data_IF_640877261945
#
_entry.id   IF_640877261945
#
_cell.length_a   1.000
_cell.length_b   1.000
_cell.length_c   1.000
_cell.angle_alpha   90.00
_cell.angle_beta   90.00
_cell.angle_gamma   90.00
#
_symmetry.space_group_name_H-M   'P 1'
#
loop_
_entity.id
_entity.type
_entity.pdbx_description
1 polymer ?
#
# COMPACT_ATOMS: atom_id res chain seq x y z
N UNK A 1 -36.90 -9.59 -22.71
CA UNK A 1 -35.89 -10.42 -23.62
C UNK A 1 -35.43 -11.35 -22.08
N UNK A 2 -34.98 -12.23 -22.24
CA UNK A 2 -34.50 -13.76 -21.49
C UNK A 2 -33.15 -13.26 -21.33
N UNK A 3 -32.82 -12.78 -20.28
CA UNK A 3 -31.00 -12.89 -20.16
C UNK A 3 -30.72 -13.79 -20.26
N UNK A 4 -28.85 -13.92 -21.11
CA UNK A 4 -28.10 -14.91 -21.65
C UNK A 4 -27.82 -15.01 -20.77
N UNK A 5 -27.24 -16.62 -20.79
CA UNK A 5 -26.02 -17.40 -19.98
C UNK A 5 -25.01 -16.59 -19.36
N UNK A 6 -24.52 -15.68 -20.49
CA UNK A 6 -23.68 -14.62 -19.78
C UNK A 6 -23.95 -13.55 -18.99
N UNK A 7 -24.83 -13.43 -19.08
CA UNK A 7 -25.66 -11.72 -17.90
C UNK A 7 -26.09 -12.42 -16.43
N UNK A 8 -26.14 -13.81 -16.21
CA UNK A 8 -26.50 -14.65 -15.51
C UNK A 8 -25.31 -14.77 -14.72
N UNK A 9 -24.43 -15.38 -15.39
CA UNK A 9 -22.92 -15.53 -14.76
C UNK A 9 -22.76 -14.17 -14.39
N UNK A 10 -22.25 -12.96 -15.09
CA UNK A 10 -22.12 -11.39 -14.93
C UNK A 10 -22.69 -11.28 -13.38
N UNK A 11 -23.88 -11.15 -13.17
CA UNK A 11 -24.74 -10.76 -12.07
C UNK A 11 -24.66 -11.82 -11.16
N UNK A 12 -24.43 -13.11 -11.08
CA UNK A 12 -23.61 -14.05 -10.11
C UNK A 12 -22.54 -13.38 -9.37
N UNK A 13 -21.14 -13.13 -10.40
CA UNK A 13 -20.08 -12.88 -10.09
C UNK A 13 -20.08 -11.39 -9.75
N UNK A 14 -20.21 -10.31 -9.54
CA UNK A 14 -20.22 -9.58 -8.83
C UNK A 14 -20.06 -9.11 -7.39
N UNK A 15 -21.22 -9.47 -6.83
CA UNK A 15 -21.47 -9.50 -5.21
C UNK A 15 -20.14 -10.50 -4.85
N UNK A 16 -20.17 -11.76 -5.49
CA UNK A 16 -18.86 -12.38 -5.32
C UNK A 16 -17.28 -11.72 -4.55
N UNK A 17 -16.94 -11.17 -5.99
CA UNK A 17 -15.80 -10.58 -6.46
C UNK A 17 -15.71 -9.51 -5.42
N UNK A 18 -17.14 -8.45 -4.78
CA UNK A 18 -17.35 -7.88 -4.15
C UNK A 18 -17.08 -7.57 -2.49
N UNK A 19 -17.57 -9.35 -2.19
CA UNK A 19 -17.44 -9.73 -0.76
C UNK A 19 -16.02 -10.09 -0.85
N UNK A 20 -15.42 -10.94 -1.68
CA UNK A 20 -13.90 -11.34 -2.00
C UNK A 20 -12.90 -10.10 -1.43
N UNK A 21 -13.56 -8.57 -2.30
CA UNK A 21 -12.73 -7.55 -2.21
C UNK A 21 -12.42 -7.05 -0.59
N UNK A 22 -13.78 -6.81 -0.40
CA UNK A 22 -13.71 -6.45 1.28
C UNK A 22 -13.31 -7.10 2.34
N UNK A 23 -13.17 -8.66 2.05
CA UNK A 23 -12.71 -9.41 3.33
C UNK A 23 -11.08 -9.19 3.23
N UNK A 24 -10.45 -9.31 1.99
CA UNK A 24 -8.98 -8.63 1.66
C UNK A 24 -8.81 -7.52 2.84
N UNK A 25 -9.27 -6.42 2.64
CA UNK A 25 -9.26 -5.02 2.79
C UNK A 25 -8.85 -5.23 4.42
N UNK A 26 -9.25 -5.99 5.54
CA UNK A 26 -8.48 -5.84 6.71
C UNK A 26 -7.12 -6.28 6.78
N UNK A 27 -6.92 -7.41 5.92
CA UNK A 27 -5.22 -7.78 5.81
C UNK A 27 -4.81 -6.63 5.47
N UNK A 28 -4.90 -6.26 4.45
CA UNK A 28 -3.79 -5.10 4.07
C UNK A 28 -4.10 -3.88 4.96
N UNK A 29 -5.06 -3.33 5.25
CA UNK A 29 -5.17 -2.47 6.04
C UNK A 29 -4.25 -2.63 7.42
N UNK A 30 -4.08 -3.85 8.33
CA UNK A 30 -2.94 -4.40 9.20
C UNK A 30 -2.23 -4.15 8.87
N UNK A 31 -1.60 -4.39 7.52
CA UNK A 31 -0.43 -4.61 6.90
C UNK A 31 -0.01 -3.11 6.96
N UNK A 32 -0.55 -2.14 6.05
CA UNK A 32 -0.10 -0.66 6.03
C UNK A 32 -0.22 0.15 7.22
N UNK A 33 -0.90 -0.65 8.38
CA UNK A 33 -0.71 0.08 10.15
C UNK A 33 0.62 -0.52 9.92
N UNK A 34 0.82 -1.53 10.75
CA UNK A 34 2.61 -2.03 10.62
C UNK A 34 3.34 -1.72 10.06
N UNK A 35 3.34 -1.25 8.52
CA UNK A 35 4.00 -0.89 7.46
C UNK A 35 4.65 0.43 7.63
N UNK A 36 3.24 1.75 7.46
CA UNK A 36 3.65 2.93 7.58
C UNK A 36 4.03 3.28 8.91
N UNK A 37 3.92 2.09 10.37
CA UNK A 37 4.61 2.90 11.18
C UNK A 37 6.34 3.43 11.68
N UNK A 38 6.93 2.39 10.91
CA UNK A 38 8.35 2.77 10.53
C UNK A 38 8.82 3.78 10.39
N UNK A 39 8.53 4.28 8.84
CA UNK A 39 8.39 5.91 8.94
C UNK A 39 8.03 6.98 9.76
N UNK A 40 6.66 6.53 9.82
CA UNK A 40 5.89 7.56 11.08
C UNK A 40 6.97 7.56 12.42
N UNK A 41 7.81 6.76 12.90
CA UNK A 41 8.30 7.08 14.22
C UNK A 41 9.56 7.25 13.77
N UNK A 42 10.03 7.71 12.59
CA UNK A 42 11.52 8.12 12.06
C UNK A 42 11.39 9.73 12.65
N UNK A 43 10.29 10.21 12.73
CA UNK A 43 9.76 11.82 13.46
C UNK A 43 10.56 11.79 15.03
N UNK A 44 10.47 10.63 15.74
CA UNK A 44 10.74 10.60 17.05
C UNK A 44 12.07 9.96 17.35
N UNK A 45 12.53 8.70 16.79
CA UNK A 45 14.14 8.24 16.75
C UNK A 45 14.78 8.34 15.46
N UNK A 46 14.62 8.53 14.88
CA UNK A 46 15.35 8.77 13.50
C UNK A 46 15.13 7.48 12.43
N UNK A 47 16.14 7.16 11.77
CA UNK A 47 17.04 5.71 11.16
C UNK A 47 16.53 4.37 12.09
N UNK A 48 17.38 4.78 13.44
CA UNK A 48 17.49 4.07 14.24
C UNK A 48 16.05 3.10 14.92
N UNK A 49 15.15 4.01 15.34
CA UNK A 49 13.98 3.25 16.21
C UNK A 49 13.32 3.36 14.59
N UNK A 50 13.00 3.78 13.47
CA UNK A 50 12.43 3.28 12.07
C UNK A 50 12.49 1.87 11.19
N UNK A 51 14.06 1.44 11.78
CA UNK A 51 14.81 0.50 11.46
C UNK A 51 14.48 -0.33 12.52
N UNK A 52 14.51 -0.49 13.82
CA UNK A 52 14.02 -1.30 14.47
C UNK A 52 12.31 -2.02 14.12
N UNK A 53 11.63 -0.75 14.39
CA UNK A 53 9.84 -1.33 14.31
C UNK A 53 9.94 -2.18 12.52
N UNK A 54 10.77 -1.65 12.11
CA UNK A 54 10.40 -2.37 10.52
C UNK A 54 10.96 -3.77 10.78
N UNK A 55 11.90 -4.08 11.67
CA UNK A 55 12.49 -5.38 11.72
C UNK A 55 11.49 -5.99 12.60
N UNK A 56 10.92 -5.46 13.53
CA UNK A 56 9.70 -6.04 14.34
C UNK A 56 8.28 -6.54 13.03
N UNK A 57 8.04 -5.64 12.24
CA UNK A 57 7.20 -5.96 11.48
C UNK A 57 7.51 -6.77 10.59
N UNK A 58 8.51 -6.97 10.07
CA UNK A 58 9.26 -8.29 9.40
C UNK A 58 8.82 -9.92 9.95
N UNK A 59 8.68 -9.81 11.48
CA UNK A 59 8.78 -10.94 11.88
C UNK A 59 6.82 -10.95 11.62
N UNK A 60 6.05 -9.57 11.84
CA UNK A 60 4.80 -10.15 11.42
C UNK A 60 4.11 -10.67 10.36
N UNK A 61 5.05 -10.09 9.36
CA UNK A 61 4.15 -10.40 7.84
C UNK A 61 5.31 -10.28 6.89
N UNK A 62 6.51 -10.67 7.22
CA UNK A 62 7.75 -11.12 5.81
C UNK A 62 8.21 -12.41 5.87
N UNK A 63 6.83 -13.61 7.00
CA UNK A 63 7.69 -14.91 6.66
C UNK A 63 7.36 -15.72 6.05
N UNK A 64 7.83 -16.69 5.62
CA UNK A 64 7.28 -17.77 4.45
C UNK A 64 6.08 -17.88 4.29
N UNK A 65 4.98 -17.93 5.30
CA UNK A 65 3.76 -18.43 5.44
C UNK A 65 3.12 -16.63 5.55
N UNK A 66 3.48 -16.18 6.32
CA UNK A 66 2.71 -14.69 6.25
C UNK A 66 2.58 -14.07 5.45
N UNK A 67 4.17 -13.39 5.05
CA UNK A 67 4.14 -12.97 3.36
C UNK A 67 3.13 -13.50 2.18
N UNK A 68 3.14 -14.60 1.72
CA UNK A 68 1.74 -15.00 0.51
C UNK A 68 0.57 -15.26 1.08
N UNK A 69 0.03 -15.46 2.02
CA UNK A 69 -1.40 -15.28 3.25
C UNK A 69 -1.66 -14.50 3.53
N UNK A 70 -1.27 -13.37 4.11
CA UNK A 70 -1.20 -12.46 4.73
C UNK A 70 -1.19 -10.97 4.03
N UNK A 71 -0.58 -10.90 3.20
CA UNK A 71 -0.05 -9.88 2.51
C UNK A 71 -0.60 -9.80 1.01
N UNK A 72 0.50 -10.76 0.32
CA UNK A 72 0.73 -10.90 -1.46
C UNK A 72 -0.88 -11.65 -1.63
N UNK A 73 -1.17 -12.38 -0.48
CA UNK A 73 -2.75 -13.22 -1.04
C UNK A 73 -3.60 -11.82 -1.21
N UNK A 74 -3.79 -11.72 0.14
CA UNK A 74 -4.99 -10.72 0.17
C UNK A 74 -4.71 -8.97 -0.85
N UNK A 75 -3.81 -8.98 -1.09
CA UNK A 75 -3.26 -7.38 -1.94
C UNK A 75 -4.15 -8.39 -3.77
N UNK A 76 -3.42 -9.28 -3.83
CA UNK A 76 -3.59 -9.80 -5.32
C UNK A 76 -5.34 -9.90 -5.33
N UNK A 77 -5.87 -10.80 -4.43
CA UNK A 77 -7.30 -11.02 -4.39
C UNK A 77 -7.73 -9.87 -4.30
N UNK A 78 -7.15 -9.14 -3.69
CA UNK A 78 -8.33 -7.38 -3.86
C UNK A 78 -8.17 -6.96 -5.21
N UNK A 79 -7.31 -6.59 -5.66
CA UNK A 79 -6.86 -6.48 -6.93
C UNK A 79 -7.42 -6.65 -7.78
N UNK A 80 -7.56 -8.07 -8.04
CA UNK A 80 -8.05 -8.79 -8.98
C UNK A 80 -8.80 -8.85 -9.52
N UNK A 81 -9.83 -8.90 -8.01
CA UNK A 81 -11.67 -8.52 -7.43
C UNK A 81 -12.07 -7.13 -7.81
N UNK A 82 -10.81 -6.41 -7.56
CA UNK A 82 -11.57 -4.90 -8.20
C UNK A 82 -11.33 -4.72 -9.53
N UNK A 83 -10.84 -5.25 -10.72
CA UNK A 83 -10.39 -5.17 -11.84
C UNK A 83 -11.26 -6.17 -12.77
N UNK A 84 -11.57 -7.22 -12.19
CA UNK A 84 -12.75 -7.76 -12.44
C UNK A 84 -14.19 -7.69 -12.72
N UNK A 85 -14.30 -6.90 -11.26
CA UNK A 85 -15.46 -6.06 -11.30
C UNK A 85 -15.77 -5.57 -12.46
N UNK A 86 -15.34 -4.25 -12.98
CA UNK A 86 -14.94 -3.31 -13.70
C UNK A 86 -15.08 -4.29 -14.92
N UNK A 87 -14.50 -4.87 -15.11
CA UNK A 87 -14.67 -5.80 -16.54
C UNK A 87 -16.36 -6.83 -16.87
N UNK A 88 -16.71 -7.20 -15.91
CA UNK A 88 -17.62 -7.90 -15.83
C UNK A 88 -19.10 -7.02 -15.84
N UNK A 89 -18.52 -5.82 -15.08
CA UNK A 89 -20.13 -4.47 -15.04
C UNK A 89 -20.93 -4.66 -16.38
N UNK A 90 -22.31 -4.08 -16.18
CA UNK A 90 -23.22 -4.77 -16.96
C UNK A 90 -23.22 -3.41 -17.62
N UNK A 91 -24.31 -3.02 -19.37
CA UNK A 91 -24.01 -1.62 -19.82
C UNK A 91 -24.79 -1.14 -18.25
N UNK A 92 -25.89 -1.57 -18.26
CA UNK A 92 -26.41 -0.74 -17.87
C UNK A 92 -26.59 -0.20 -15.97
N UNK A 93 -25.25 -0.82 -15.56
CA UNK A 93 -24.76 -0.85 -14.22
C UNK A 93 -23.25 -0.18 -14.99
N UNK A 94 -22.72 0.51 -14.67
CA UNK A 94 -21.10 0.60 -15.62
C UNK A 94 -20.27 0.90 -14.22
N UNK A 95 -19.14 0.25 -14.16
CA UNK A 95 -18.50 0.56 -12.81
C UNK A 95 -17.87 2.01 -12.56
N UNK A 96 -17.58 1.93 -11.52
CA UNK A 96 -16.89 3.18 -10.92
C UNK A 96 -15.95 4.37 -12.36
N UNK A 97 -16.50 5.17 -12.41
CA UNK A 97 -15.37 6.00 -13.54
C UNK A 97 -13.92 5.89 -13.04
N UNK A 98 -13.09 6.08 -14.24
CA UNK A 98 -11.80 5.97 -13.68
C UNK A 98 -11.20 7.34 -13.22
N UNK A 99 -11.62 8.49 -13.24
CA UNK A 99 -11.13 9.41 -12.57
C UNK A 99 -11.74 10.06 -11.36
N UNK A 100 -12.74 8.94 -11.22
CA UNK A 100 -13.15 8.16 -9.25
C UNK A 100 -11.53 7.93 -8.52
N UNK A 101 -11.46 9.11 -7.36
CA UNK A 101 -10.10 8.94 -6.65
C UNK A 101 -10.21 7.49 -6.34
N UNK A 102 -11.10 6.60 -5.24
CA UNK A 102 -10.96 5.30 -5.24
C UNK A 102 -10.61 4.56 -6.53
N UNK A 103 -10.84 4.53 -7.78
CA UNK A 103 -10.19 4.29 -8.80
C UNK A 103 -8.87 4.54 -9.28
N UNK A 104 -8.39 5.84 -9.60
CA UNK A 104 -7.19 6.67 -10.09
C UNK A 104 -6.13 6.19 -8.93
N UNK A 105 -6.82 6.24 -7.42
CA UNK A 105 -5.31 5.79 -6.45
C UNK A 105 -5.29 4.66 -6.21
N UNK A 106 -5.83 3.46 -6.85
CA UNK A 106 -5.95 2.08 -6.61
C UNK A 106 -5.44 1.85 -8.11
N UNK A 107 -5.25 2.32 -9.06
CA UNK A 107 -4.63 1.87 -10.04
C UNK A 107 -3.23 2.15 -9.71
N UNK A 108 -2.82 4.05 -9.59
CA UNK A 108 -1.47 4.54 -9.45
C UNK A 108 -1.04 3.52 -8.36
N UNK A 109 -1.39 3.02 -7.47
CA UNK A 109 -0.78 1.82 -6.74
C UNK A 109 -0.58 0.84 -7.33
N UNK A 110 -1.34 0.10 -7.75
CA UNK A 110 -1.09 -1.38 -8.55
C UNK A 110 -0.33 -1.75 -9.87
N UNK A 111 -0.69 -0.26 -10.68
CA UNK A 111 0.29 -0.36 -11.59
C UNK A 111 2.00 0.61 -11.97
N UNK A 112 2.17 1.23 -10.69
CA UNK A 112 2.96 1.90 -10.62
C UNK A 112 3.86 2.00 -9.19
N UNK A 113 2.83 2.57 -8.53
CA UNK A 113 4.42 2.97 -7.36
C UNK A 113 4.26 1.37 -6.41
N UNK A 114 3.45 0.41 -5.94
CA UNK A 114 3.48 -0.70 -5.11
C UNK A 114 4.43 -1.59 -5.93
N UNK A 115 4.53 -2.08 -7.62
CA UNK A 115 5.12 -2.83 -8.34
C UNK A 115 6.88 -2.26 -8.21
N UNK A 116 6.93 -1.06 -8.13
CA UNK A 116 8.57 -0.52 -8.35
C UNK A 116 8.63 -0.76 -6.68
N UNK A 117 8.05 -0.22 -5.70
CA UNK A 117 8.48 -0.14 -4.15
C UNK A 117 8.65 -1.91 -3.69
N UNK A 118 7.83 -2.68 -4.46
CA UNK A 118 7.74 -4.06 -3.58
C UNK A 118 9.48 -4.50 -4.70
N UNK A 119 9.71 -4.11 -6.00
CA UNK A 119 10.71 -4.54 -6.56
C UNK A 119 12.04 -4.41 -5.51
N UNK A 120 11.84 -2.57 -5.54
CA UNK A 120 13.52 -2.55 -5.20
C UNK A 120 13.38 -2.60 -3.48
N UNK A 121 12.52 -2.85 -2.82
CA UNK A 121 12.54 -2.89 -1.25
C UNK A 121 12.33 -4.35 -0.81
N UNK A 122 12.03 -5.42 -1.81
CA UNK A 122 11.70 -6.83 -1.68
C UNK A 122 12.90 -8.08 -2.38
N UNK A 123 12.46 -7.26 -3.46
CA UNK A 123 13.05 -8.38 -4.92
C UNK A 123 13.91 -8.34 -4.99
N UNK A 124 14.57 -7.28 -5.52
CA UNK A 124 15.91 -6.69 -6.23
C UNK A 124 16.75 -6.77 -4.89
N UNK A 125 16.91 -6.52 -3.89
CA UNK A 125 17.82 -6.96 -2.51
C UNK A 125 18.32 -8.63 -2.26
N UNK A 126 17.15 -9.45 -3.16
CA UNK A 126 17.60 -10.73 -2.79
C UNK A 126 18.13 -11.13 -3.78
N UNK A 127 18.90 -10.14 -4.99
CA UNK A 127 19.78 -10.73 -6.01
C UNK A 127 21.05 -11.06 -5.87
N UNK A 128 21.59 -12.35 -6.00
CA UNK A 128 23.09 -12.91 -5.51
C UNK A 128 24.06 -12.57 -6.56
N UNK A 129 23.68 -11.69 -8.35
CA UNK A 129 24.28 -11.59 -8.83
C UNK A 129 25.45 -9.80 -8.15
N UNK A 130 26.45 -10.24 -8.71
CA UNK A 130 27.33 -9.01 -8.08
C UNK A 130 26.69 -7.59 -8.89
N UNK A 131 26.97 -5.83 -7.91
CA UNK A 131 27.73 -6.32 -6.40
C UNK A 131 26.69 -6.40 -5.73
N UNK A 132 25.11 -6.94 -5.65
CA UNK A 132 24.26 -6.95 -4.75
C UNK A 132 24.22 -8.09 -3.65
N UNK A 133 24.65 -9.46 -4.40
CA UNK A 133 25.33 -10.60 -3.51
C UNK A 133 24.17 -10.96 -2.36
N UNK A 134 22.81 -10.55 -2.68
CA UNK A 134 21.90 -10.48 -1.47
C UNK A 134 21.55 -9.80 -0.47
N UNK A 135 21.56 -8.58 -0.19
CA UNK A 135 21.02 -8.02 1.27
C UNK A 135 20.38 -8.62 2.07
N UNK A 136 20.95 -8.96 3.24
CA UNK A 136 20.22 -9.73 3.72
C UNK A 136 19.14 -9.16 4.98
N UNK A 137 18.51 -9.58 5.65
CA UNK A 137 16.88 -9.18 6.20
C UNK A 137 17.95 -7.70 7.19
N UNK A 138 19.09 -8.41 7.92
CA UNK A 138 19.80 -7.30 8.61
C UNK A 138 20.41 -6.12 8.29
N UNK A 139 20.76 -6.31 7.11
CA UNK A 139 21.29 -5.35 6.52
C UNK A 139 20.40 -4.57 5.44
N UNK A 140 19.64 -5.04 5.44
CA UNK A 140 18.30 -4.15 4.65
C UNK A 140 17.79 -3.21 5.15
N UNK A 141 17.83 -2.09 6.19
CA UNK A 141 17.56 -1.00 7.17
C UNK A 141 17.34 0.21 6.44
N UNK A 142 16.59 1.08 7.00
CA UNK A 142 16.35 2.83 7.15
C UNK A 142 17.82 3.15 6.41
N UNK A 143 18.51 2.99 6.63
CA UNK A 143 20.22 3.42 5.46
C UNK A 143 20.44 2.88 3.73
N UNK A 144 19.30 1.74 3.99
CA UNK A 144 18.90 1.70 2.64
C UNK A 144 17.76 2.18 1.84
N UNK A 145 16.80 3.01 2.77
CA UNK A 145 15.77 4.12 2.20
C UNK A 145 16.66 4.95 2.51
N UNK A 146 17.20 5.55 3.39
CA UNK A 146 18.63 7.10 2.96
C UNK A 146 19.26 7.05 2.04
N UNK A 147 20.32 6.16 1.72
CA UNK A 147 20.45 6.01 0.03
C UNK A 147 19.69 6.15 -1.36
N UNK A 148 18.16 5.61 -1.14
CA UNK A 148 17.33 5.72 -2.24
C UNK A 148 17.33 7.98 -1.97
N UNK A 149 16.78 8.18 -0.90
CA UNK A 149 16.62 9.66 -0.94
C UNK A 149 17.33 10.72 -0.88
N UNK A 150 19.01 10.39 -0.48
CA UNK A 150 20.06 11.18 -1.06
C UNK A 150 20.65 11.27 -2.27
N UNK A 151 20.64 10.19 -2.99
CA UNK A 151 21.44 9.66 -4.38
C UNK A 151 19.94 10.27 -5.25
N UNK A 152 18.29 9.85 -5.29
CA UNK A 152 17.86 9.65 -6.48
C UNK A 152 16.03 10.86 -5.41
N UNK A 153 16.93 11.95 -4.83
CA UNK A 153 15.34 12.81 -3.80
C UNK A 153 14.39 12.72 -4.90
N UNK A 154 14.63 13.47 -6.03
CA UNK A 154 13.07 13.51 -6.51
C UNK A 154 12.17 12.72 -6.63
N UNK A 155 13.00 11.27 -7.26
CA UNK A 155 12.69 9.71 -7.49
C UNK A 155 11.90 9.23 -6.38
N UNK A 156 12.62 9.20 -5.06
CA UNK A 156 12.25 8.48 -4.01
C UNK A 156 11.19 9.40 -3.69
N UNK A 157 11.12 11.04 -3.35
CA UNK A 157 10.27 11.52 -3.28
C UNK A 157 9.15 11.33 -4.14
N UNK A 158 9.01 11.15 -5.26
CA UNK A 158 7.75 11.04 -6.14
C UNK A 158 6.91 9.14 -5.82
N UNK A 159 7.84 8.22 -6.06
CA UNK A 159 7.35 7.45 -5.35
C UNK A 159 6.85 6.67 -3.89
N UNK A 160 7.81 6.94 -3.05
CA UNK A 160 7.06 7.05 -1.52
C UNK A 160 5.84 8.00 -1.52
N UNK A 161 6.09 9.01 -1.82
CA UNK A 161 5.06 10.40 -1.44
C UNK A 161 3.57 9.43 -2.47
N UNK A 162 3.87 9.46 -3.62
CA UNK A 162 2.41 8.88 -4.71
C UNK A 162 2.22 7.48 -3.68
N UNK A 163 3.15 6.61 -3.45
CA UNK A 163 2.74 5.02 -2.67
C UNK A 163 1.58 5.28 -1.43
N UNK A 164 2.54 6.45 -0.68
CA UNK A 164 2.14 6.93 0.62
C UNK A 164 0.53 7.32 0.86
N UNK A 165 0.55 8.65 0.19
CA UNK A 165 -1.27 9.10 -1.09
C UNK A 165 -1.75 8.27 -1.77
N UNK A 166 -1.69 7.31 -2.14
CA UNK A 166 -2.30 6.62 -2.87
C UNK A 166 -2.98 5.69 -2.30
N UNK A 167 -2.53 5.04 -1.31
CA UNK A 167 -2.95 3.83 -0.44
C UNK A 167 -3.51 4.47 0.63
N UNK A 168 -3.33 5.78 1.48
CA UNK A 168 -4.11 6.66 2.58
C UNK A 168 -5.48 7.07 1.96
N UNK A 169 -5.35 7.57 0.75
CA UNK A 169 -6.67 7.98 0.01
C UNK A 169 -7.12 6.93 -0.59
N UNK A 170 -6.91 5.78 -1.15
CA UNK A 170 -7.54 4.41 -1.74
C UNK A 170 -8.43 3.92 -0.46
N UNK A 171 -7.97 3.89 0.95
CA UNK A 171 -8.01 3.66 2.32
C UNK A 171 -9.58 3.89 2.84
N UNK A 172 -9.28 5.42 2.64
CA UNK A 172 -10.47 6.73 3.42
C UNK A 172 -11.35 6.08 2.72
N UNK A 173 -11.40 6.49 1.32
CA UNK A 173 -12.75 6.35 0.74
C UNK A 173 -13.34 4.63 0.69
N UNK A 174 -12.09 3.46 0.27
CA UNK A 174 -13.03 2.00 0.22
C UNK A 174 -13.16 1.82 1.52
N UNK A 175 -12.92 2.67 2.87
CA UNK A 175 -13.58 2.70 4.51
C UNK A 175 -15.02 2.85 4.45
N UNK A 176 -15.04 3.84 3.81
CA UNK A 176 -16.45 4.91 3.68
C UNK A 176 -17.53 3.35 3.33
N UNK A 177 -17.02 2.59 2.68
CA UNK A 177 -17.65 1.60 1.48
C UNK A 177 -17.94 0.79 2.77
N UNK A 178 -17.24 -0.02 3.09
CA UNK A 178 -16.80 -1.20 4.01
C UNK A 178 -18.01 -0.87 5.19
N UNK A 179 -17.68 0.91 5.62
CA UNK A 179 -18.61 1.39 7.03
C UNK A 179 -20.29 0.68 6.47
N UNK A 180 -20.73 1.97 5.26
CA UNK A 180 -21.92 1.72 5.15
C UNK A 180 -22.16 0.74 5.30
N UNK A 181 -21.94 -0.96 4.33
CA UNK A 181 -22.13 -1.54 3.67
C UNK A 181 -22.20 -2.94 4.67
N UNK A 182 -21.11 -2.92 5.47
CA UNK A 182 -21.10 -4.01 6.44
C UNK A 182 -20.85 -3.39 8.39
N UNK A 183 -20.39 -2.25 8.75
CA UNK A 183 -20.36 -2.15 9.80
C UNK A 183 -21.46 -1.26 10.59
N UNK A 184 -21.92 -0.57 9.78
CA UNK A 184 -22.69 0.06 10.16
C UNK A 184 -24.55 -0.06 10.58
N UNK A 185 -24.96 -1.73 9.30
CA UNK A 185 -25.95 -2.22 9.60
C UNK A 185 -25.51 -3.33 10.65
N UNK A 186 -24.47 -3.74 10.77
CA UNK A 186 -24.08 -4.58 12.18
C UNK A 186 -24.09 -4.12 13.70
N UNK A 187 -23.79 -2.85 13.51
CA UNK A 187 -23.70 -1.80 14.76
C UNK A 187 -25.38 -1.92 15.12
N UNK A 188 -26.10 -1.15 14.15
CA UNK A 188 -27.23 -0.96 14.32
C UNK A 188 -28.04 -2.18 14.84
N UNK A 189 -27.95 -3.17 14.35
CA UNK A 189 -28.44 -4.62 15.01
C UNK A 189 -28.04 -4.92 15.99
N UNK A 190 -27.19 -4.63 16.60
CA UNK A 190 -26.61 -4.52 17.92
C UNK A 190 -26.98 -3.54 18.93
N UNK A 191 -28.15 -2.51 18.53
CA UNK A 191 -28.48 -1.47 19.25
C UNK A 191 -27.28 -0.01 19.41
N UNK A 192 -26.27 -0.42 19.33
CA UNK A 192 -25.39 0.67 18.78
C UNK A 192 -25.71 1.91 17.63
N UNK A 193 -26.14 2.64 17.87
CA UNK A 193 -26.92 3.98 16.98
C UNK A 193 -25.18 4.44 16.95
N UNK A 194 -25.13 4.41 15.53
CA UNK A 194 -23.66 5.12 14.85
C UNK A 194 -24.36 5.87 13.56
N UNK A 195 -23.38 6.88 13.46
CA UNK A 195 -23.83 7.51 11.98
C UNK A 195 -24.18 7.28 11.07
N UNK A 196 -24.22 7.09 9.66
CA UNK A 196 -24.00 6.82 8.76
C UNK A 196 -22.88 8.12 8.08
N UNK A 197 -21.75 7.45 7.66
CA UNK A 197 -20.47 8.23 6.92
C UNK A 197 -21.16 8.77 5.66
N UNK A 198 -21.81 10.37 5.79
CA UNK A 198 -22.40 10.42 5.01
C UNK A 198 -21.21 10.91 3.45
N UNK A 199 -21.46 11.43 2.53
CA UNK A 199 -20.67 12.11 1.43
C UNK A 199 -20.05 13.46 1.83
N UNK A 200 -21.06 14.73 2.37
CA UNK A 200 -20.76 15.70 2.79
C UNK A 200 -19.65 15.86 3.56
N UNK A 201 -19.40 14.48 4.77
CA UNK A 201 -18.34 14.64 5.46
C UNK A 201 -16.88 14.21 4.77
N UNK A 202 -16.79 13.29 3.76
CA UNK A 202 -15.85 13.22 3.05
C UNK A 202 -14.43 14.01 3.22
N UNK A 203 -14.87 14.94 2.63
CA UNK A 203 -13.24 15.99 2.56
C UNK A 203 -12.69 16.26 3.72
N UNK A 204 -13.68 16.15 5.02
CA UNK A 204 -13.12 16.44 6.48
C UNK A 204 -12.37 14.78 7.01
N UNK A 205 -13.01 13.80 6.57
CA UNK A 205 -12.10 12.07 6.60
C UNK A 205 -11.10 12.12 6.18
N UNK A 206 -10.95 12.72 4.66
CA UNK A 206 -9.70 12.72 4.07
C UNK A 206 -8.65 13.64 4.49
N UNK A 207 -9.08 14.62 4.92
CA UNK A 207 -7.70 15.89 5.73
C UNK A 207 -7.39 14.70 6.98
N UNK A 208 -8.19 14.56 7.39
CA UNK A 208 -7.94 13.61 8.87
C UNK A 208 -6.87 12.38 8.87
N UNK A 209 -7.46 11.80 7.23
CA UNK A 209 -6.44 10.89 7.21
C UNK A 209 -5.34 11.04 6.92
N UNK A 210 -5.10 12.17 5.74
CA UNK A 210 -3.80 12.55 5.05
C UNK A 210 -3.06 13.31 6.68
N UNK A 211 -3.70 13.75 8.07
CA UNK A 211 -2.97 14.34 8.79
C UNK A 211 -2.61 13.06 9.42
N UNK A 212 -3.34 12.30 9.64
CA UNK A 212 -2.93 11.12 10.99
C UNK A 212 -2.15 9.98 10.62
N UNK A 213 -2.29 9.89 9.12
CA UNK A 213 -1.98 8.51 8.38
C UNK A 213 -0.57 9.07 7.77
N UNK A 214 -0.91 10.06 6.60
CA UNK A 214 0.35 10.40 5.46
C UNK A 214 0.61 11.48 5.64
N UNK A 215 0.66 12.28 6.53
CA UNK A 215 1.50 13.21 7.32
C UNK A 215 2.90 12.56 8.34
N UNK A 216 2.56 11.99 9.14
CA UNK A 216 3.65 11.20 9.85
C UNK A 216 4.47 10.80 8.97
N UNK A 217 4.18 9.78 8.02
CA UNK A 217 4.55 8.75 7.64
C UNK A 217 5.78 9.53 6.30
N UNK A 218 5.04 10.64 5.43
CA UNK A 218 5.99 11.60 4.82
C UNK A 218 6.80 12.46 5.64
N UNK A 219 6.29 13.21 6.63
CA UNK A 219 7.44 13.78 7.56
C UNK A 219 8.85 12.96 8.08
N UNK A 220 8.13 12.00 8.26
CA UNK A 220 9.36 10.95 8.98
C UNK A 220 10.19 10.22 7.62
N UNK A 221 10.38 10.22 6.97
CA UNK A 221 10.61 10.19 5.31
C UNK A 221 11.63 11.63 5.13
N UNK A 222 10.87 12.72 5.12
CA UNK A 222 11.65 13.91 5.08
C UNK A 222 13.17 14.11 6.19
N UNK A 223 12.57 13.86 7.23
CA UNK A 223 13.43 13.33 8.47
C UNK A 223 14.60 12.55 8.31
N UNK A 224 14.38 10.97 7.38
CA UNK A 224 15.32 10.32 7.13
C UNK A 224 16.10 11.09 6.03
N UNK A 225 15.91 11.60 5.13
CA UNK A 225 16.27 12.47 4.01
C UNK A 225 17.40 13.45 4.60
N UNK A 226 17.24 14.31 6.00
CA UNK A 226 18.14 14.97 6.24
C UNK A 226 19.02 14.14 7.33
N UNK A 227 19.08 13.06 7.93
CA UNK A 227 20.11 12.86 9.15
C UNK A 227 21.27 11.96 7.59
N UNK A 228 22.54 12.38 7.86
CA UNK A 228 23.98 11.51 7.49
C UNK A 228 23.86 10.52 7.43
N UNK A 229 24.30 9.89 6.28
CA UNK A 229 24.39 8.22 5.81
C UNK A 229 25.20 7.75 6.95
N UNK A 230 24.64 6.58 7.60
CA UNK A 230 25.70 5.70 8.84
C UNK A 230 26.23 4.06 8.11
N UNK A 231 26.36 4.28 6.43
CA UNK A 231 26.39 2.68 6.22
C UNK A 231 27.99 2.62 5.56
N UNK A 232 28.80 2.13 5.43
CA UNK A 232 29.84 1.39 4.99
C UNK A 232 29.90 1.78 3.22
N UNK A 233 30.33 2.38 2.72
CA UNK A 233 30.86 2.73 1.21
C UNK A 233 30.58 1.26 0.14
N UNK A 234 31.17 0.38 1.10
CA UNK A 234 30.76 -1.08 0.15
C UNK A 234 29.26 -1.47 0.29
N UNK A 235 28.67 -1.44 1.80
CA UNK A 235 27.14 -1.40 1.56
C UNK A 235 26.64 -0.36 0.82
N UNK A 236 26.69 0.57 0.63
CA UNK A 236 25.82 1.80 -0.38
C UNK A 236 26.16 1.53 -1.78
N UNK A 237 27.35 1.10 -2.19
CA UNK A 237 27.67 0.58 -3.43
C UNK A 237 26.82 -0.77 -3.69
N UNK A 238 25.98 -1.76 -3.16
CA UNK A 238 25.51 -2.82 -2.98
C UNK A 238 23.88 -1.79 -2.92
N UNK A 239 23.64 -1.08 -1.90
CA UNK A 239 22.14 -0.47 -2.12
C UNK A 239 22.02 0.02 -3.42
N UNK A 240 22.68 0.76 -4.13
CA UNK A 240 22.90 1.54 -5.40
C UNK A 240 22.50 0.62 -6.31
N UNK A 241 23.18 -0.60 -6.63
CA UNK A 241 23.22 -1.49 -7.82
C UNK A 241 21.52 -1.69 -7.20
N UNK A 242 21.52 -2.12 -5.94
CA UNK A 242 19.76 -3.14 -6.07
C UNK A 242 18.68 -1.75 -6.40
N UNK A 243 18.69 -0.70 -6.51
CA UNK A 243 18.44 0.76 -6.96
C UNK A 243 18.37 0.85 -8.11
N UNK A 244 19.36 0.38 -8.75
CA UNK A 244 19.86 0.79 -10.30
C UNK A 244 18.90 -0.49 -11.48
N UNK A 245 18.65 -1.55 -10.10
CA UNK A 245 18.14 -2.71 -11.00
C UNK A 245 16.76 -2.58 -11.79
N UNK A 246 16.37 -1.31 -10.79
CA UNK A 246 15.19 -0.78 -11.21
C UNK A 246 15.00 0.16 -12.27
N UNK A 247 14.41 -0.23 -13.47
CA UNK A 247 14.75 1.14 -14.69
C UNK A 247 13.75 2.65 -14.10
N UNK A 248 13.11 2.43 -13.47
CA UNK A 248 12.84 3.94 -12.48
C UNK A 248 13.85 4.81 -12.11
N UNK A 249 14.78 4.04 -11.47
CA UNK A 249 16.39 4.74 -11.12
C UNK A 249 17.45 4.92 -11.75
N UNK A 250 17.28 4.56 -13.09
CA UNK A 250 18.37 4.17 -14.37
C UNK A 250 18.51 5.74 -15.02
N UNK A 251 16.81 5.93 -15.45
CA UNK A 251 16.60 7.31 -15.82
C UNK A 251 16.96 8.56 -15.73
#
# INVERSE_FOLDING_TARGET
MVPTTFEKWRTGALPILTKTSHICAPFITTFLLVHLSAPALANVGGSSLASQTMLLGREYYQTMLSEPLLVLGPLTVHALSGTLKRLLSPPGRPPRKWTHLLSLTGYAALLLFLPVHYSTHRAYPTLETPPIYGVGPAELDYEFVKTGLKTWPVRSCILYGGLVLSTTLHFVDGMTIIWNTWIKPAMDKAQLSVSTWKRETRSRRMWMALGCIALPALSGLLALGREPMMTFSSMMSRYSAVFLSSFVYRI
#
